data_IF_973453862985
#
_entry.id   IF_973453862985
#
_cell.length_a   1.000
_cell.length_b   1.000
_cell.length_c   1.000
_cell.angle_alpha   90.00
_cell.angle_beta   90.00
_cell.angle_gamma   90.00
#
_symmetry.space_group_name_H-M   'P 1'
#
loop_
_entity.id
_entity.type
_entity.pdbx_description
1 polymer ?
#
# COMPACT_ATOMS: atom_id res chain seq x y z
N UNK A 1 -14.18 -24.26 0.90
CA UNK A 1 -13.08 -23.36 0.98
C UNK A 1 -12.46 -23.61 2.24
N UNK A 2 -11.72 -23.36 2.09
CA UNK A 2 -10.33 -23.28 3.96
C UNK A 2 -10.84 -21.80 4.00
N UNK A 3 -10.47 -21.59 5.69
CA UNK A 3 -10.43 -20.44 6.36
C UNK A 3 -9.02 -19.67 5.85
N UNK A 4 -9.28 -18.57 5.29
CA UNK A 4 -8.44 -17.64 4.76
C UNK A 4 -7.50 -17.24 5.72
N UNK A 5 -6.27 -17.49 5.54
CA UNK A 5 -5.51 -16.42 6.95
C UNK A 5 -5.70 -15.18 6.69
N UNK A 6 -5.81 -14.22 8.16
CA UNK A 6 -6.57 -13.13 8.14
C UNK A 6 -4.86 -12.32 8.17
N UNK A 7 -4.37 -11.43 7.31
CA UNK A 7 -3.75 -10.22 7.38
C UNK A 7 -3.58 -9.04 7.08
N UNK A 8 -2.96 -7.94 8.28
CA UNK A 8 -2.71 -6.52 8.03
C UNK A 8 -1.99 -5.86 7.54
N UNK A 9 -1.47 -5.01 6.69
CA UNK A 9 -0.29 -4.41 6.37
C UNK A 9 -0.27 -2.97 6.78
N UNK A 10 0.72 -2.75 8.25
CA UNK A 10 0.81 -1.70 9.20
C UNK A 10 1.84 -0.68 8.03
N UNK A 11 1.23 0.11 7.82
CA UNK A 11 1.33 1.65 7.35
C UNK A 11 3.27 1.74 7.42
N UNK A 12 3.87 1.57 6.21
CA UNK A 12 5.93 1.90 6.70
C UNK A 12 6.00 2.99 6.91
N UNK A 13 7.11 3.04 7.86
CA UNK A 13 8.04 4.04 8.65
C UNK A 13 8.72 4.96 7.35
N UNK A 14 8.52 5.70 8.02
CA UNK A 14 9.66 7.03 6.76
C UNK A 14 10.91 7.11 7.91
N UNK A 15 12.01 6.68 8.12
CA UNK A 15 13.31 7.28 8.50
C UNK A 15 14.33 7.69 8.01
N UNK A 16 13.85 8.50 6.59
CA UNK A 16 14.83 9.62 5.82
C UNK A 16 15.00 10.65 5.90
N UNK A 17 14.18 11.11 7.11
CA UNK A 17 13.99 12.45 7.58
C UNK A 17 13.41 13.52 6.28
N UNK A 18 13.04 12.93 5.12
CA UNK A 18 13.01 13.71 3.66
C UNK A 18 11.51 13.77 4.13
N UNK A 19 10.07 14.71 3.73
CA UNK A 19 8.46 14.31 3.54
C UNK A 19 7.99 12.99 2.16
N UNK A 20 8.73 13.31 1.16
CA UNK A 20 8.74 12.62 0.20
C UNK A 20 8.61 10.87 0.24
N UNK A 21 9.24 10.68 1.75
CA UNK A 21 9.72 9.09 1.98
C UNK A 21 8.14 8.69 2.38
N UNK A 22 7.48 9.84 2.98
CA UNK A 22 6.02 9.41 3.82
C UNK A 22 5.21 8.82 2.63
N UNK A 23 5.40 9.77 1.64
CA UNK A 23 4.80 9.60 0.35
C UNK A 23 4.76 7.86 -0.59
N UNK A 24 6.32 7.65 -0.72
CA UNK A 24 6.81 6.53 -0.77
C UNK A 24 6.26 5.39 -0.07
N UNK A 25 5.98 5.61 1.41
CA UNK A 25 6.07 4.62 2.12
C UNK A 25 4.33 4.58 2.31
N UNK A 26 3.29 5.53 1.81
CA UNK A 26 1.91 5.22 1.45
C UNK A 26 1.45 4.56 0.48
N UNK A 27 2.63 4.63 -0.52
CA UNK A 27 2.58 3.90 -2.36
C UNK A 27 2.57 2.97 -1.84
N UNK A 28 4.14 2.36 -1.20
CA UNK A 28 4.21 0.70 -1.00
C UNK A 28 2.81 0.01 -0.14
N UNK A 29 2.53 0.78 1.00
CA UNK A 29 1.92 -0.23 1.79
C UNK A 29 0.41 -0.35 0.92
N UNK A 30 0.10 0.58 -0.19
CA UNK A 30 -1.28 0.54 -0.92
C UNK A 30 -1.23 -0.29 -2.00
N UNK A 31 0.20 -0.41 -2.52
CA UNK A 31 0.83 -1.65 -2.97
C UNK A 31 0.44 -3.13 -2.70
N UNK A 32 1.40 -3.30 -1.32
CA UNK A 32 1.03 -4.61 -0.60
C UNK A 32 -0.53 -4.83 -0.46
N UNK A 33 -1.32 -4.20 -0.16
CA UNK A 33 -2.38 -3.99 0.50
C UNK A 33 -3.63 -4.73 -0.58
N UNK A 34 -3.23 -4.31 -1.47
CA UNK A 34 -4.16 -4.18 -2.82
C UNK A 34 -4.06 -5.12 -3.81
N UNK A 35 -2.33 -5.71 -3.76
CA UNK A 35 -1.52 -6.71 -4.65
C UNK A 35 -2.42 -8.27 -3.80
N UNK A 36 -2.44 -8.19 -2.16
CA UNK A 36 -2.78 -9.36 -1.48
C UNK A 36 -4.32 -9.18 -1.20
N UNK A 37 -5.13 -8.36 -1.11
CA UNK A 37 -6.21 -8.27 -1.41
C UNK A 37 -7.45 -8.77 -3.05
N UNK A 38 -5.87 -8.70 -3.87
CA UNK A 38 -6.18 -9.31 -5.46
C UNK A 38 -6.55 -10.64 -5.33
N UNK A 39 -5.36 -11.23 -4.39
CA UNK A 39 -5.32 -13.32 -4.46
C UNK A 39 -6.85 -13.50 -4.08
N UNK A 40 -6.96 -12.81 -3.50
CA UNK A 40 -8.68 -13.95 -3.15
C UNK A 40 -8.49 -15.05 -2.10
N UNK A 41 -6.86 -15.16 -1.29
CA UNK A 41 -6.75 -16.17 -0.74
C UNK A 41 -6.76 -15.62 0.89
N UNK A 42 -6.89 -14.44 0.90
CA UNK A 42 -6.76 -13.89 2.46
C UNK A 42 -7.65 -13.24 2.52
N UNK A 43 -8.09 -12.85 4.05
CA UNK A 43 -8.36 -12.20 4.69
C UNK A 43 -7.72 -10.51 4.98
N UNK A 44 -7.67 -9.84 4.05
CA UNK A 44 -7.12 -8.47 4.25
C UNK A 44 -7.33 -7.73 4.71
N UNK A 45 -7.50 -7.16 6.36
CA UNK A 45 -7.88 -6.10 6.68
C UNK A 45 -7.83 -4.51 6.09
N UNK A 46 -8.83 -3.87 6.58
CA UNK A 46 -9.01 -2.86 5.48
C UNK A 46 -7.71 -1.60 6.23
N UNK A 47 -7.18 -0.75 5.02
CA UNK A 47 -6.35 0.02 5.50
C UNK A 47 -6.44 1.29 6.72
N UNK A 48 -7.83 1.86 6.76
CA UNK A 48 -8.44 2.45 7.78
C UNK A 48 -7.92 1.75 9.43
N UNK A 49 -8.46 0.25 9.40
CA UNK A 49 -8.12 -0.58 10.58
C UNK A 49 -6.45 -0.48 10.65
N UNK A 50 -5.59 -0.78 10.06
CA UNK A 50 -4.18 -0.74 10.32
C UNK A 50 -3.67 0.50 10.20
N UNK A 51 -4.44 1.65 9.92
CA UNK A 51 -4.05 2.96 10.44
C UNK A 51 -4.10 3.23 11.68
N UNK A 52 -5.18 2.77 12.34
CA UNK A 52 -5.59 2.92 13.34
C UNK A 52 -5.00 1.83 14.74
N UNK A 53 -4.63 0.37 14.14
CA UNK A 53 -3.57 0.06 15.11
C UNK A 53 -2.28 0.27 15.18
N UNK A 54 -1.76 1.00 14.43
CA UNK A 54 -0.56 1.70 14.74
C UNK A 54 -0.45 3.20 15.19
N UNK A 55 -1.32 3.42 14.99
CA UNK A 55 -2.16 5.19 15.98
C UNK A 55 -1.74 4.53 17.50
N UNK A 56 -2.03 3.37 17.78
CA UNK A 56 -2.32 2.66 19.28
C UNK A 56 -4.09 3.28 19.67
N UNK A 57 -5.09 3.42 18.40
CA UNK A 57 -6.58 3.76 18.93
C UNK A 57 -7.13 2.83 19.39
N UNK A 58 -6.93 1.54 18.40
CA UNK A 58 -7.57 0.47 19.02
C UNK A 58 -6.41 -0.63 19.82
N UNK A 59 -6.78 -0.92 20.91
CA UNK A 59 -5.56 -1.73 21.63
C UNK A 59 -4.77 -2.92 21.14
N UNK A 60 -3.50 -3.37 20.68
CA UNK A 60 -2.85 -4.37 20.02
C UNK A 60 -3.55 -5.81 20.84
N UNK A 61 -4.12 -5.75 22.00
CA UNK A 61 -4.73 -7.06 22.19
C UNK A 61 -6.42 -7.31 21.46
N UNK A 62 -7.56 -6.39 21.03
CA UNK A 62 -8.33 -6.47 20.41
C UNK A 62 -8.02 -7.00 18.81
N UNK A 63 -7.06 -6.83 18.15
CA UNK A 63 -6.55 -6.45 16.51
C UNK A 63 -5.64 -7.54 16.50
N UNK A 64 -4.92 -7.98 17.21
CA UNK A 64 -3.45 -9.04 16.78
C UNK A 64 -4.64 -10.34 17.26
N UNK A 65 -5.21 -10.47 18.19
CA UNK A 65 -6.55 -11.56 18.81
C UNK A 65 -7.08 -11.76 17.38
N UNK A 66 -7.57 -10.94 16.49
CA UNK A 66 -7.93 -12.04 15.64
C UNK A 66 -7.02 -11.84 13.90
N UNK A 67 -5.84 -11.61 14.08
CA UNK A 67 -5.28 -11.13 12.86
C UNK A 67 -3.79 -12.97 13.17
N UNK A 68 -3.84 -13.62 11.89
CA UNK A 68 -2.42 -14.76 11.83
C UNK A 68 -1.67 -13.91 11.44
N UNK A 69 -1.42 -12.66 10.48
CA UNK A 69 -0.33 -12.37 10.32
C UNK A 69 -0.24 -10.90 10.11
N UNK A 70 0.86 -9.94 10.54
CA UNK A 70 0.62 -9.19 9.70
C UNK A 70 2.42 -8.54 8.40
N UNK A 71 2.20 -7.25 8.12
CA UNK A 71 3.62 -6.76 7.47
C UNK A 71 3.74 -5.47 8.14
N UNK A 72 5.04 -5.48 8.29
CA UNK A 72 5.73 -3.85 8.41
C UNK A 72 6.79 -3.83 7.97
N UNK A 73 7.29 -2.60 7.96
CA UNK A 73 8.67 -1.99 7.24
C UNK A 73 8.85 -0.72 7.72
N UNK A 74 9.93 -0.41 7.25
CA UNK A 74 10.74 0.99 7.45
C UNK A 74 11.55 1.69 6.23
N UNK A 75 11.29 2.56 5.50
CA UNK A 75 12.21 2.90 4.67
C UNK A 75 13.06 4.07 5.21
N UNK A 76 14.39 3.93 4.91
CA UNK A 76 15.77 4.71 5.38
C UNK A 76 16.32 5.08 3.57
N UNK A 77 17.29 6.26 4.04
CA UNK A 77 18.21 6.70 3.16
C UNK A 77 19.42 7.24 3.72
N UNK A 78 20.32 6.25 2.77
CA UNK A 78 22.33 6.76 2.84
C UNK A 78 22.32 7.64 1.99
N UNK A 79 22.84 8.37 1.66
CA UNK A 79 23.10 9.30 0.71
C UNK A 79 22.49 8.98 -0.05
N UNK A 80 22.55 8.65 -1.20
CA UNK A 80 22.00 8.89 -2.56
C UNK A 80 20.83 7.08 -2.46
N UNK A 81 20.86 6.66 -1.93
CA UNK A 81 20.39 5.62 -1.70
C UNK A 81 19.46 5.44 -1.03
N UNK A 82 18.15 4.02 -0.87
CA UNK A 82 16.36 4.36 -0.22
C UNK A 82 16.62 2.64 0.42
N UNK A 83 16.60 2.43 1.41
CA UNK A 83 16.87 1.63 1.58
C UNK A 83 15.35 1.11 2.17
N UNK A 84 14.61 -0.09 1.72
CA UNK A 84 13.49 -0.61 2.54
C UNK A 84 13.77 -1.40 3.29
N UNK A 85 13.48 -2.22 5.03
CA UNK A 85 13.01 -3.20 5.35
C UNK A 85 11.90 -3.30 5.23
N UNK A 86 11.29 -5.00 5.10
CA UNK A 86 10.16 -5.38 5.07
C UNK A 86 10.10 -6.61 5.65
N UNK A 87 9.01 -6.81 6.55
CA UNK A 87 8.70 -8.09 7.69
C UNK A 87 7.22 -8.57 7.54
N UNK A 88 7.45 -9.70 7.69
CA UNK A 88 6.29 -10.76 7.56
C UNK A 88 6.09 -11.53 8.96
N UNK A 89 5.34 -10.90 9.76
CA UNK A 89 5.73 -11.03 11.42
C UNK A 89 4.56 -12.29 11.57
N UNK A 90 4.14 -12.97 12.70
CA UNK A 90 2.85 -14.09 13.00
C UNK A 90 2.46 -13.25 14.20
N UNK A 91 1.20 -12.69 13.83
CA UNK A 91 0.13 -12.02 14.71
C UNK A 91 0.22 -12.78 16.42
N UNK A 92 0.44 -13.83 16.80
CA UNK A 92 0.40 -14.58 17.50
C UNK A 92 1.16 -14.39 18.57
N UNK A 93 2.63 -14.78 18.33
CA UNK A 93 3.63 -14.84 18.89
C UNK A 93 4.65 -13.58 18.63
N UNK A 94 4.28 -12.81 17.56
CA UNK A 94 5.37 -11.51 17.43
C UNK A 94 6.40 -12.29 16.65
N UNK A 95 6.50 -13.38 16.65
CA UNK A 95 8.03 -14.16 15.91
C UNK A 95 7.62 -13.62 14.45
N UNK A 96 9.12 -12.77 14.10
CA UNK A 96 9.23 -12.91 12.57
C UNK A 96 9.12 -14.22 11.23
N UNK A 97 8.43 -14.31 10.68
CA UNK A 97 8.27 -15.09 9.69
C UNK A 97 9.43 -15.48 8.58
N UNK A 98 9.69 -13.45 8.43
CA UNK A 98 10.39 -13.24 7.22
C UNK A 98 10.57 -11.78 6.94
N UNK A 99 11.86 -11.39 6.61
CA UNK A 99 12.39 -10.05 6.58
C UNK A 99 13.23 -10.37 5.50
N UNK A 100 12.75 -8.81 4.66
CA UNK A 100 13.66 -8.64 3.11
C UNK A 100 14.21 -7.08 3.40
N UNK A 101 15.35 -7.14 2.36
CA UNK A 101 15.67 -5.59 2.82
C UNK A 101 16.15 -5.58 1.06
N UNK A 102 15.85 -4.42 0.66
CA UNK A 102 15.99 -3.67 -0.97
C UNK A 102 16.43 -2.94 -1.01
N UNK A 103 17.77 -2.48 -1.97
CA UNK A 103 18.46 -0.89 -1.66
C UNK A 103 18.20 -0.54 -3.18
N UNK A 104 17.82 0.64 -3.26
CA UNK A 104 17.62 1.37 -4.84
C UNK A 104 17.84 2.53 -4.78
N UNK A 105 17.84 3.25 -5.83
CA UNK A 105 18.14 4.64 -6.49
C UNK A 105 16.59 5.03 -6.75
N UNK A 106 16.43 6.51 -6.45
CA UNK A 106 15.14 7.06 -6.19
C UNK A 106 14.27 6.55 -7.67
N UNK A 107 15.00 5.93 -8.89
CA UNK A 107 13.92 5.85 -9.84
C UNK A 107 13.59 4.06 -10.11
N UNK A 108 14.09 3.74 -9.24
CA UNK A 108 14.01 1.85 -9.13
C UNK A 108 13.34 1.18 -8.68
N UNK A 109 12.33 1.44 -7.74
CA UNK A 109 11.80 0.77 -6.83
C UNK A 109 11.01 -0.12 -7.72
N UNK A 110 9.97 0.10 -8.56
CA UNK A 110 9.19 -0.52 -9.21
C UNK A 110 9.92 -1.86 -9.86
N UNK A 111 11.10 -1.92 -9.90
CA UNK A 111 12.02 -2.85 -10.21
C UNK A 111 11.64 -4.10 -8.67
N UNK A 112 11.46 -3.85 -8.14
CA UNK A 112 11.45 -4.42 -6.47
C UNK A 112 10.13 -5.24 -6.06
N UNK A 113 8.78 -4.30 -6.33
CA UNK A 113 7.46 -4.58 -6.55
C UNK A 113 7.50 -6.47 -6.85
N UNK A 114 7.58 -6.82 -7.47
CA UNK A 114 7.34 -8.48 -7.45
C UNK A 114 7.68 -9.14 -6.88
N UNK A 115 9.04 -9.11 -6.69
CA UNK A 115 10.41 -9.49 -5.66
C UNK A 115 9.24 -9.61 -4.12
N UNK A 116 8.96 -8.30 -3.98
CA UNK A 116 8.57 -8.07 -2.31
C UNK A 116 7.07 -8.74 -2.53
N UNK A 117 6.39 -8.76 -3.05
CA UNK A 117 5.17 -9.36 -3.22
C UNK A 117 5.53 -11.09 -3.24
N UNK A 118 5.96 -11.32 -4.17
CA UNK A 118 6.32 -12.55 -4.52
C UNK A 118 6.78 -13.45 -3.02
N UNK A 119 8.07 -13.02 -2.54
CA UNK A 119 8.70 -13.21 -0.96
C UNK A 119 7.26 -13.10 0.27
N UNK A 120 6.29 -12.33 0.38
CA UNK A 120 5.49 -12.37 1.18
C UNK A 120 4.52 -13.26 0.55
N UNK A 121 3.55 -13.82 -0.51
CA UNK A 121 2.78 -14.82 -0.74
C UNK A 121 3.78 -15.97 -1.05
N UNK A 122 5.00 -16.41 -0.98
CA UNK A 122 5.67 -17.41 -0.60
C UNK A 122 5.72 -17.62 0.84
N UNK A 123 6.12 -16.79 1.64
CA UNK A 123 6.04 -16.93 3.37
C UNK A 123 4.94 -17.02 3.58
N UNK A 124 3.93 -16.72 3.33
CA UNK A 124 2.02 -17.05 3.84
C UNK A 124 1.68 -18.31 3.26
N UNK A 125 2.69 -19.36 2.64
CA UNK A 125 2.43 -20.35 2.04
C UNK A 125 1.13 -20.56 1.60
N UNK A 126 0.53 -19.50 0.64
CA UNK A 126 -0.03 -19.10 -0.40
C UNK A 126 -0.20 -19.93 -1.97
N UNK A 127 -0.97 -20.72 -2.25
CA UNK A 127 -0.49 -20.98 -3.60
C UNK A 127 -1.52 -19.80 -4.59
N UNK A 128 -0.91 -19.22 -5.61
CA UNK A 128 -1.31 -17.97 -6.06
C UNK A 128 -0.76 -18.34 -7.39
N UNK A 129 -1.41 -17.54 -8.28
CA UNK A 129 -1.38 -17.42 -9.98
C UNK A 129 -0.95 -16.75 -10.06
N UNK A 130 0.79 -17.09 -10.80
CA UNK A 130 1.44 -15.68 -11.13
C UNK A 130 1.12 -14.48 -12.01
N UNK A 131 0.26 -14.81 -12.99
CA UNK A 131 -0.42 -14.01 -13.85
C UNK A 131 -1.10 -12.64 -13.10
N UNK A 132 -1.55 -13.28 -11.82
CA UNK A 132 -2.82 -12.38 -10.89
C UNK A 132 -1.97 -11.22 -10.24
N UNK A 133 -0.53 -11.07 -9.90
CA UNK A 133 0.99 -10.21 -9.69
C UNK A 133 1.26 -9.69 -10.71
N UNK A 134 1.38 -10.63 -11.83
CA UNK A 134 2.10 -9.88 -13.31
C UNK A 134 1.59 -8.49 -14.07
N UNK A 135 0.10 -8.73 -13.73
CA UNK A 135 -0.75 -7.67 -14.24
C UNK A 135 -0.84 -6.25 -13.43
N UNK A 136 0.03 -6.25 -12.25
CA UNK A 136 0.42 -5.17 -11.28
C UNK A 136 1.24 -4.17 -11.75
N UNK A 137 2.26 -4.82 -12.69
CA UNK A 137 3.42 -3.91 -13.09
C UNK A 137 2.76 -2.79 -14.05
N UNK A 138 1.49 -3.00 -14.56
CA UNK A 138 1.03 -1.52 -15.51
C UNK A 138 0.19 -0.60 -14.58
N UNK A 139 0.01 -1.21 -13.27
CA UNK A 139 -0.55 -0.25 -12.43
C UNK A 139 0.10 1.48 -11.77
N UNK A 140 1.49 1.68 -12.55
CA UNK A 140 2.03 2.81 -12.28
C UNK A 140 3.56 2.95 -13.67
N UNK A 141 3.00 3.51 -14.23
CA UNK A 141 3.57 3.82 -15.62
C UNK A 141 5.34 4.18 -15.66
N UNK A 142 5.84 5.38 -13.94
CA UNK A 142 6.84 5.38 -14.14
C UNK A 142 6.89 5.23 -12.22
N UNK A 143 7.72 5.80 -11.81
CA UNK A 143 8.24 6.05 -10.20
C UNK A 143 7.48 7.43 -9.99
N UNK A 144 7.71 8.18 -10.89
CA UNK A 144 6.82 9.61 -10.46
C UNK A 144 5.33 9.10 -10.38
N UNK A 145 4.30 8.70 -11.49
CA UNK A 145 3.51 8.18 -10.95
C UNK A 145 3.15 7.37 -9.78
N UNK A 146 3.54 6.16 -9.47
CA UNK A 146 4.14 5.76 -8.39
C UNK A 146 4.64 6.73 -6.95
N UNK A 147 4.82 7.49 -6.91
CA UNK A 147 5.21 9.07 -5.63
C UNK A 147 3.73 9.65 -5.66
N UNK A 148 3.26 10.04 -7.01
CA UNK A 148 2.35 10.97 -6.47
C UNK A 148 1.30 9.93 -6.43
N UNK A 149 0.74 8.59 -6.28
CA UNK A 149 -0.45 8.09 -5.64
C UNK A 149 -0.14 8.30 -4.57
N UNK A 150 0.91 7.80 -3.75
CA UNK A 150 1.40 7.77 -2.76
C UNK A 150 1.29 8.99 -1.82
N UNK A 151 1.88 9.91 -2.08
CA UNK A 151 1.59 11.65 -1.89
C UNK A 151 -0.40 11.60 -1.85
N UNK A 152 -0.88 11.37 -2.94
CA UNK A 152 -2.36 11.55 -2.78
C UNK A 152 -3.58 10.64 -1.61
N UNK A 153 -2.37 9.52 -1.84
CA UNK A 153 -2.94 8.26 -0.56
C UNK A 153 -2.68 9.19 0.71
N UNK A 154 -1.63 9.38 0.94
CA UNK A 154 -0.95 10.14 2.21
C UNK A 154 -1.72 11.48 2.55
N UNK A 155 -2.18 12.06 1.57
CA UNK A 155 -3.00 13.56 1.71
C UNK A 155 -5.00 12.82 2.22
N UNK A 156 -5.02 12.26 1.46
CA UNK A 156 -6.19 11.47 1.93
C UNK A 156 -6.63 11.06 3.17
N UNK A 157 -5.49 10.37 3.99
CA UNK A 157 -5.44 9.78 5.06
C UNK A 157 -5.17 10.60 6.45
N UNK A 158 -4.43 11.67 5.80
CA UNK A 158 -4.73 12.94 6.82
C UNK A 158 -5.23 13.85 6.69
N UNK A 159 -6.69 13.18 6.03
CA UNK A 159 -7.88 14.53 5.96
C UNK A 159 -7.52 15.96 4.93
N UNK A 160 -6.26 15.70 3.74
CA UNK A 160 -6.23 16.93 3.04
C UNK A 160 -6.87 16.53 2.08
N UNK A 161 -7.81 15.93 1.92
CA UNK A 161 -8.42 16.05 0.56
C UNK A 161 -8.25 16.80 -0.60
N UNK A 162 -8.29 18.24 -0.54
CA UNK A 162 -7.73 19.16 -1.85
C UNK A 162 -6.62 18.65 -2.33
N UNK A 163 -5.44 18.20 -1.72
CA UNK A 163 -4.23 17.94 -2.01
C UNK A 163 -4.35 16.43 -2.54
N UNK A 164 -5.04 15.39 -2.10
CA UNK A 164 -5.30 14.22 -2.36
C UNK A 164 -6.18 14.36 -4.04
N UNK A 165 -6.90 14.96 -4.28
CA UNK A 165 -7.44 15.37 -5.20
C UNK A 165 -6.71 16.04 -6.76
N UNK A 166 -5.88 17.09 -6.28
CA UNK A 166 -4.42 17.35 -7.03
C UNK A 166 -3.72 16.33 -7.39
N UNK A 167 -3.54 15.72 -6.78
CA UNK A 167 -2.38 14.57 -6.73
C UNK A 167 -2.74 13.01 -7.20
N UNK A 168 -4.08 12.85 -7.61
CA UNK A 168 -4.74 12.13 -8.11
C UNK A 168 -5.10 12.66 -9.31
N UNK A 169 -5.30 13.56 -9.43
CA UNK A 169 -5.57 14.15 -11.28
C UNK A 169 -3.96 14.13 -11.58
N UNK A 170 -2.92 14.80 -10.93
CA UNK A 170 -1.81 14.60 -11.73
C UNK A 170 -1.25 12.48 -12.26
N UNK A 171 -1.42 12.17 -11.56
CA UNK A 171 -1.59 10.90 -11.83
C UNK A 171 -2.12 10.68 -13.09
N UNK A 172 -3.31 10.96 -13.30
CA UNK A 172 -4.34 10.65 -14.48
C UNK A 172 -3.92 11.62 -15.46
N UNK A 173 -3.36 12.88 -15.33
CA UNK A 173 -2.15 13.26 -16.42
C UNK A 173 -1.40 12.83 -16.92
N UNK A 174 -0.89 11.75 -16.05
CA UNK A 174 0.43 10.67 -16.92
C UNK A 174 -0.25 9.29 -17.22
N UNK A 175 -1.41 8.69 -16.43
CA UNK A 175 -2.08 7.78 -17.40
C UNK A 175 -3.13 8.04 -16.85
N UNK A 176 -4.34 8.32 -18.29
CA UNK A 176 -5.32 8.71 -17.57
C UNK A 176 -6.40 7.52 -17.39
N UNK A 177 -5.98 6.28 -17.49
CA UNK A 177 -6.37 5.03 -17.48
C UNK A 177 -6.41 3.99 -16.58
N UNK A 178 -5.47 4.91 -15.45
CA UNK A 178 -4.99 4.69 -14.24
C UNK A 178 -6.60 4.31 -13.08
N UNK A 179 -6.83 3.34 -12.82
CA UNK A 179 -8.07 2.56 -12.44
C UNK A 179 -7.43 2.55 -10.36
N UNK A 180 -6.39 2.92 -10.28
CA UNK A 180 -6.30 3.44 -9.10
C UNK A 180 -6.30 4.76 -8.07
N UNK A 181 -5.77 5.64 -9.47
CA UNK A 181 -5.90 6.94 -9.46
C UNK A 181 -7.71 7.23 -9.35
N UNK A 182 -8.54 6.96 -10.53
CA UNK A 182 -9.72 7.12 -10.55
C UNK A 182 -10.07 6.49 -9.23
N UNK A 183 -10.30 5.71 -8.97
CA UNK A 183 -11.19 4.90 -7.70
C UNK A 183 -10.54 6.10 -6.12
N UNK A 184 -9.15 6.31 -6.15
CA UNK A 184 -8.90 7.20 -4.87
C UNK A 184 -9.53 8.82 -5.21
N UNK A 185 -9.35 9.06 -6.40
CA UNK A 185 -10.09 10.30 -6.98
C UNK A 185 -11.83 9.95 -6.71
N UNK A 186 -12.21 9.46 -7.41
CA UNK A 186 -13.94 9.40 -6.43
C UNK A 186 -14.23 9.24 -5.12
N UNK A 187 -13.20 8.88 -4.04
CA UNK A 187 -13.63 8.55 -3.05
C UNK A 187 -13.37 10.36 -2.25
N UNK A 188 -12.14 10.73 -2.84
CA UNK A 188 -12.03 12.03 -2.62
C UNK A 188 -12.80 13.09 -2.82
N UNK A 189 -13.62 12.64 -4.02
CA UNK A 189 -14.72 13.61 -4.17
C UNK A 189 -15.56 13.85 -3.13
N UNK A 190 -16.13 12.55 -2.87
CA UNK A 190 -17.30 11.97 -2.03
C UNK A 190 -16.69 12.75 -0.59
N UNK A 191 -15.72 12.55 -0.36
CA UNK A 191 -15.00 13.55 0.81
C UNK A 191 -15.31 14.92 0.93
N UNK A 192 -14.79 15.72 -0.44
CA UNK A 192 -15.12 16.81 -0.48
C UNK A 192 -17.09 17.09 -1.17
N UNK A 193 -17.98 16.13 -0.49
CA UNK A 193 -19.05 16.62 -1.05
C UNK A 193 -19.35 16.93 -2.77
N UNK A 194 -18.28 16.51 -2.84
CA UNK A 194 -19.04 16.60 -4.77
C UNK A 194 -19.43 15.15 -5.49
N UNK A 195 -20.12 14.67 -5.20
CA UNK A 195 -21.27 13.54 -5.41
C UNK A 195 -21.12 12.95 -6.76
N UNK A 196 -21.95 14.29 -7.46
CA UNK A 196 -22.04 14.57 -8.71
C UNK A 196 -20.58 14.42 -9.79
N UNK A 197 -19.70 14.60 -9.21
CA UNK A 197 -18.51 14.48 -9.93
C UNK A 197 -17.78 13.17 -9.73
N UNK A 198 -17.59 12.61 -8.26
CA UNK A 198 -17.73 11.01 -8.13
C UNK A 198 -18.55 9.74 -9.14
N UNK A 199 -19.78 9.97 -9.37
CA UNK A 199 -20.03 9.39 -10.07
C UNK A 199 -19.98 9.14 -11.72
N UNK A 200 -19.41 10.69 -11.52
CA UNK A 200 -19.08 10.50 -13.31
C UNK A 200 -17.78 9.64 -13.48
N UNK A 201 -16.96 9.48 -12.49
CA UNK A 201 -15.83 8.76 -13.00
C UNK A 201 -15.69 7.37 -13.05
N UNK A 202 -17.14 6.50 -12.63
CA UNK A 202 -17.37 5.05 -13.04
C UNK A 202 -18.58 5.19 -14.12
N UNK A 203 -19.04 6.33 -14.98
CA UNK A 203 -19.83 6.31 -15.77
C UNK A 203 -19.18 6.71 -17.48
N UNK A 204 -17.97 6.90 -17.67
CA UNK A 204 -17.35 6.70 -18.72
C UNK A 204 -16.10 5.53 -18.68
#
# INVERSE_FOLDING_TARGET
MGIKKSIAILGFENNTGNKDGDFFCSALTELVHVSLSKLGRLDVKSRLSSKKIKEGIISTDDLYGNLDYFVEGALSQIADNKHINISLINAKNQNTKWSGQYTFSENEILQYQDTILNNIVQNLNIDFDPVVLQNQKERYKNSESFQLIGEGIYHFDNANYKNALVSFNDVLNIDSRNISAQFHKANTLSKLERYNDATKIYSD
#
